data_IF_059325562243
#
_entry.id   IF_059325562243
#
_cell.length_a   1.000
_cell.length_b   1.000
_cell.length_c   1.000
_cell.angle_alpha   90.00
_cell.angle_beta   90.00
_cell.angle_gamma   90.00
#
_symmetry.space_group_name_H-M   'P 1'
#
loop_
_entity.id
_entity.type
_entity.pdbx_description
1 polymer ?
#
# COMPACT_ATOMS: atom_id res chain seq x y z
N UNK A 1 -4.60 -6.60 7.20
CA UNK A 1 -3.64 -8.05 7.46
C UNK A 1 -2.30 -7.89 6.14
N UNK A 2 -1.40 -8.71 6.38
CA UNK A 2 -0.18 -9.11 6.16
C UNK A 2 -0.54 -10.39 5.57
N UNK A 3 0.62 -10.77 4.34
CA UNK A 3 0.43 -11.53 3.76
C UNK A 3 1.94 -12.07 3.82
N UNK A 4 2.64 -13.14 3.97
CA UNK A 4 3.68 -14.00 3.58
C UNK A 4 4.09 -14.57 2.87
N UNK A 5 4.76 -15.19 1.78
CA UNK A 5 5.05 -15.78 0.61
C UNK A 5 6.49 -16.02 -0.07
N UNK A 6 6.68 -17.19 0.20
CA UNK A 6 7.88 -17.25 -1.05
C UNK A 6 8.48 -16.67 -1.89
N UNK A 7 9.16 -16.28 -2.96
CA UNK A 7 9.51 -16.17 -4.02
C UNK A 7 8.41 -16.45 -5.31
N UNK A 8 7.94 -15.59 -5.88
CA UNK A 8 6.70 -15.95 -6.40
C UNK A 8 5.99 -16.91 -6.57
N UNK A 9 5.30 -16.96 -5.18
CA UNK A 9 4.07 -17.74 -5.22
C UNK A 9 3.04 -16.62 -5.20
N UNK A 10 3.15 -15.36 -5.70
CA UNK A 10 2.01 -14.63 -6.45
C UNK A 10 1.03 -13.56 -5.45
N UNK A 11 2.73 -13.06 -4.52
CA UNK A 11 2.00 -12.05 -3.18
C UNK A 11 1.67 -10.91 -3.93
N UNK A 12 2.74 -10.13 -5.18
CA UNK A 12 2.19 -8.87 -5.90
C UNK A 12 0.95 -9.15 -6.63
N UNK A 13 0.59 -10.15 -7.07
CA UNK A 13 -0.80 -10.79 -8.18
C UNK A 13 -1.71 -11.00 -7.08
N UNK A 14 -1.53 -11.27 -5.68
CA UNK A 14 -2.36 -11.23 -5.26
C UNK A 14 -3.16 -9.76 -4.57
N UNK A 15 -2.20 -8.83 -4.26
CA UNK A 15 -2.15 -7.45 -3.94
C UNK A 15 -3.20 -6.83 -4.96
N UNK A 16 -2.70 -7.00 -6.40
CA UNK A 16 -3.01 -6.52 -7.82
C UNK A 16 -4.77 -7.60 -7.95
N UNK A 17 -4.94 -8.84 -7.42
CA UNK A 17 -6.14 -8.97 -7.07
C UNK A 17 -6.83 -7.88 -6.17
N UNK A 18 -6.53 -8.28 -5.03
CA UNK A 18 -7.06 -7.53 -4.22
C UNK A 18 -7.86 -5.99 -4.32
N UNK A 19 -6.44 -5.34 -4.84
CA UNK A 19 -7.05 -3.78 -5.32
C UNK A 19 -8.09 -3.66 -6.57
N UNK A 20 -7.91 -4.61 -7.43
CA UNK A 20 -9.60 -4.81 -8.15
C UNK A 20 -10.60 -4.72 -7.67
N UNK A 21 -10.84 -6.19 -6.82
CA UNK A 21 -11.53 -6.57 -5.92
C UNK A 21 -12.24 -5.37 -5.40
N UNK A 22 -11.33 -4.46 -4.43
CA UNK A 22 -11.73 -3.68 -3.95
C UNK A 22 -12.18 -1.98 -4.99
N UNK A 23 -11.61 -2.08 -6.01
CA UNK A 23 -12.23 -1.53 -7.11
C UNK A 23 -13.84 -1.79 -7.53
N UNK A 24 -13.72 -2.98 -7.64
CA UNK A 24 -15.40 -3.40 -8.05
C UNK A 24 -16.33 -3.43 -7.03
N UNK A 25 -15.98 -3.25 -5.60
CA UNK A 25 -17.09 -3.03 -4.32
C UNK A 25 -16.86 -1.47 -4.01
N UNK A 26 -16.29 -0.84 -4.66
CA UNK A 26 -16.89 0.80 -4.76
C UNK A 26 -15.36 1.28 -3.45
N UNK A 27 -14.33 0.84 -3.49
CA UNK A 27 -13.52 1.29 -2.81
C UNK A 27 -12.42 2.16 -3.73
N UNK A 28 -12.02 2.97 -3.00
CA UNK A 28 -10.84 3.75 -3.22
C UNK A 28 -9.34 2.84 -3.11
N UNK A 29 -8.77 3.18 -3.83
CA UNK A 29 -7.57 1.96 -3.78
C UNK A 29 -6.20 2.65 -3.95
N UNK A 30 -4.94 2.30 -3.11
CA UNK A 30 -3.72 3.24 -3.14
C UNK A 30 -2.77 2.01 -3.01
N UNK A 31 -1.97 1.67 -3.81
CA UNK A 31 -0.78 0.64 -4.03
C UNK A 31 0.85 1.30 -3.85
N UNK A 32 1.50 1.33 -3.01
CA UNK A 32 2.75 1.03 -3.23
C UNK A 32 4.01 0.28 -2.76
N UNK A 33 5.01 0.28 -3.45
CA UNK A 33 6.25 -1.03 -3.73
C UNK A 33 6.95 0.01 -2.65
N UNK A 34 7.54 -0.90 -1.44
CA UNK A 34 8.47 -0.51 -0.88
C UNK A 34 10.01 -0.44 -1.27
N UNK A 35 10.57 1.08 -1.46
CA UNK A 35 11.77 0.43 -2.45
C UNK A 35 12.90 1.55 -0.84
N UNK A 36 14.20 1.98 -1.74
CA UNK A 36 15.46 2.81 -1.26
C UNK A 36 14.61 4.44 -1.28
N UNK A 37 13.95 4.56 -2.20
CA UNK A 37 13.04 5.65 -2.62
C UNK A 37 11.73 6.17 -1.68
N UNK A 38 11.36 5.50 -1.54
CA UNK A 38 10.06 5.29 -0.59
C UNK A 38 10.42 4.33 0.43
N UNK A 39 11.04 4.60 1.46
CA UNK A 39 11.60 3.64 2.45
C UNK A 39 10.56 3.48 3.71
N UNK A 40 10.11 2.76 4.40
CA UNK A 40 8.55 2.12 5.02
C UNK A 40 9.22 2.72 6.05
N UNK A 41 9.94 2.85 7.15
CA UNK A 41 10.17 3.69 8.44
C UNK A 41 10.34 5.24 8.47
N UNK A 42 9.44 5.86 7.25
CA UNK A 42 9.31 7.34 6.93
C UNK A 42 7.86 8.04 6.65
N UNK A 43 7.14 7.81 8.03
CA UNK A 43 6.03 8.13 7.15
C UNK A 43 5.29 9.47 6.44
N UNK A 44 6.60 10.50 6.67
CA UNK A 44 6.56 11.70 5.96
C UNK A 44 6.84 11.70 4.59
N UNK A 45 7.44 10.43 4.04
CA UNK A 45 7.62 10.38 2.45
C UNK A 45 6.56 8.64 2.25
N UNK A 46 5.85 8.27 3.01
CA UNK A 46 5.30 6.78 2.85
C UNK A 46 3.74 7.48 3.04
N UNK A 47 3.59 8.39 3.55
CA UNK A 47 1.90 8.63 3.26
C UNK A 47 1.72 9.68 2.66
N UNK A 48 2.20 10.61 1.98
CA UNK A 48 2.01 11.73 0.63
C UNK A 48 2.46 10.75 -0.87
N UNK A 49 3.25 9.72 -0.78
CA UNK A 49 3.31 8.56 -2.09
C UNK A 49 1.76 8.07 -1.61
N UNK A 50 1.39 7.21 -0.64
CA UNK A 50 0.06 6.43 -0.68
C UNK A 50 -1.24 7.84 -0.89
N UNK A 51 -1.19 9.15 -0.87
CA UNK A 51 -2.20 9.64 -1.13
C UNK A 51 -2.21 10.12 -2.77
N UNK A 52 -1.03 9.99 -3.22
CA UNK A 52 -0.73 10.65 -4.80
C UNK A 52 -1.08 9.26 -5.43
N UNK A 53 -1.14 8.25 -4.78
CA UNK A 53 -1.20 6.58 -5.74
C UNK A 53 -2.33 6.26 -5.43
N UNK A 54 -3.46 6.91 -4.53
CA UNK A 54 -4.95 6.59 -4.64
C UNK A 54 -5.72 6.94 -5.85
N UNK A 55 -6.41 5.81 -6.10
CA UNK A 55 -6.97 5.71 -7.47
C UNK A 55 -8.46 5.64 -6.78
N UNK A 56 -9.39 6.38 -7.85
CA UNK A 56 -10.75 6.48 -7.93
C UNK A 56 -11.43 5.22 -9.00
N UNK A 57 -12.28 4.12 -8.36
CA UNK A 57 -12.60 3.20 -9.27
C UNK A 57 -13.48 4.12 -10.55
N UNK A 58 -13.90 4.96 -11.09
CA UNK A 58 -14.35 5.60 -11.75
C UNK A 58 -13.90 7.18 -12.19
N UNK A 59 -12.68 7.29 -12.38
CA UNK A 59 -12.05 8.08 -12.15
C UNK A 59 -10.45 8.01 -12.84
N UNK A 60 -10.39 9.02 -13.83
CA UNK A 60 -8.54 8.64 -14.54
C UNK A 60 -7.61 9.42 -13.57
N UNK A 61 -8.19 10.36 -13.14
CA UNK A 61 -7.41 11.17 -12.08
C UNK A 61 -7.13 10.66 -10.86
N UNK A 62 -5.42 10.71 -10.76
CA UNK A 62 -5.12 10.04 -9.13
C UNK A 62 -5.07 11.07 -8.13
N UNK A 63 -4.98 10.64 -7.04
CA UNK A 63 -5.05 11.47 -5.70
C UNK A 63 -5.71 12.16 -5.27
N UNK A 64 -5.27 12.83 -4.20
CA UNK A 64 -6.55 14.00 -3.93
C UNK A 64 -7.14 15.22 -4.90
N UNK A 65 -6.31 15.31 -5.78
CA UNK A 65 -6.49 15.90 -6.62
C UNK A 65 -7.98 15.52 -7.34
N UNK A 66 -8.09 14.54 -7.93
CA UNK A 66 -9.91 14.17 -8.15
C UNK A 66 -10.38 14.16 -7.27
N UNK A 67 -9.99 13.85 -6.19
CA UNK A 67 -11.11 13.28 -4.60
C UNK A 67 -11.77 15.11 -4.47
N UNK A 68 -10.48 15.84 -4.47
CA UNK A 68 -11.14 17.76 -4.38
C UNK A 68 -11.92 18.02 -5.43
N UNK A 69 -11.25 17.52 -6.84
CA UNK A 69 -12.78 17.73 -8.29
C UNK A 69 -13.70 17.00 -8.34
N UNK A 70 -14.16 16.26 -7.52
CA UNK A 70 -15.38 15.70 -7.67
C UNK A 70 -16.47 15.93 -6.10
N UNK A 71 -15.45 16.34 -5.57
CA UNK A 71 -16.28 16.98 -4.40
C UNK A 71 -16.69 18.65 -5.12
N UNK A 72 -16.01 19.20 -5.73
CA UNK A 72 -16.69 20.51 -6.44
C UNK A 72 -17.60 20.49 -7.74
N UNK A 73 -17.62 19.18 -8.30
CA UNK A 73 -18.81 19.08 -9.32
C UNK A 73 -19.89 18.29 -9.00
N UNK A 74 -19.75 17.36 -7.99
CA UNK A 74 -20.83 17.25 -6.87
C UNK A 74 -22.01 18.35 -6.31
N UNK A 75 -22.87 18.34 -6.35
CA UNK A 75 -23.14 19.50 -5.34
C UNK A 75 -23.48 18.56 -3.84
N UNK A 76 -22.16 18.67 -3.17
CA UNK A 76 -21.88 17.64 -2.41
C UNK A 76 -22.97 17.99 -0.79
N UNK A 77 -23.03 19.16 -0.88
CA UNK A 77 -23.17 19.96 0.98
C UNK A 77 -25.06 19.11 1.12
N UNK A 78 -25.80 18.23 0.06
CA UNK A 78 -26.98 17.80 0.53
C UNK A 78 -26.88 16.62 0.70
N UNK A 79 -25.62 16.18 0.31
CA UNK A 79 -25.45 14.52 0.58
C UNK A 79 -25.38 13.73 1.88
N UNK A 80 -26.34 13.20 2.17
CA UNK A 80 -25.92 12.58 3.49
C UNK A 80 -24.41 11.79 4.25
N UNK A 81 -23.86 11.31 2.62
CA UNK A 81 -22.39 10.86 3.13
C UNK A 81 -21.77 12.05 3.55
N UNK A 82 -22.04 13.33 2.86
CA UNK A 82 -20.94 14.23 2.76
C UNK A 82 -21.26 15.60 4.09
N UNK A 83 -22.63 15.43 4.63
CA UNK A 83 -22.95 15.99 6.26
C UNK A 83 -22.68 15.31 7.26
N UNK A 84 -22.29 14.24 7.13
CA UNK A 84 -21.84 13.09 7.95
C UNK A 84 -19.83 13.27 7.84
N UNK A 85 -19.53 13.16 6.81
CA UNK A 85 -18.30 14.35 6.78
C UNK A 85 -17.51 15.29 7.01
N UNK A 86 -18.76 16.63 7.29
CA UNK A 86 -18.40 17.78 7.65
C UNK A 86 -18.35 17.95 9.32
N UNK A 87 -19.92 16.85 9.54
CA UNK A 87 -19.59 16.57 11.00
C UNK A 87 -18.68 16.08 11.85
N UNK A 88 -18.03 14.92 11.32
CA UNK A 88 -16.81 14.04 11.63
C UNK A 88 -15.96 15.16 11.33
N UNK A 89 -15.38 16.04 10.96
CA UNK A 89 -14.46 16.78 10.86
C UNK A 89 -14.31 17.70 11.75
N UNK A 90 -15.62 18.60 11.92
CA UNK A 90 -15.82 19.40 12.91
C UNK A 90 -15.67 18.92 14.48
N UNK A 91 -15.79 17.97 14.30
CA UNK A 91 -16.05 16.77 15.93
C UNK A 91 -14.34 16.22 16.32
N UNK A 92 -13.87 15.90 14.76
CA UNK A 92 -12.11 15.46 15.01
C UNK A 92 -11.52 16.44 16.14
N UNK A 93 -10.61 15.84 16.98
CA UNK A 93 -10.01 16.25 18.00
C UNK A 93 -8.96 16.62 17.46
N UNK A 94 -8.13 16.18 16.56
CA UNK A 94 -7.10 16.76 15.85
C UNK A 94 -6.93 17.57 14.85
N UNK A 95 -5.77 17.88 14.95
CA UNK A 95 -5.54 19.00 13.72
C UNK A 95 -5.45 20.59 14.29
N UNK A 96 -6.41 21.12 15.40
CA UNK A 96 -6.15 22.15 16.06
C UNK A 96 -6.54 22.97 15.06
N UNK A 97 -8.37 22.79 14.40
CA UNK A 97 -8.89 23.43 13.70
C UNK A 97 -8.69 23.57 12.22
N UNK A 98 -7.49 23.36 12.25
CA UNK A 98 -6.84 22.88 10.71
C UNK A 98 -8.24 22.73 9.33
N UNK A 99 -8.13 20.81 9.87
CA UNK A 99 -9.30 20.21 9.00
C UNK A 99 -10.69 21.36 8.65
N UNK A 100 -11.46 21.87 9.53
CA UNK A 100 -12.30 21.79 9.77
C UNK A 100 -12.84 23.53 9.16
N UNK A 101 -11.45 24.29 9.18
CA UNK A 101 -10.98 25.62 8.78
C UNK A 101 -10.53 25.21 7.21
N UNK A 102 -9.89 24.42 6.62
CA UNK A 102 -9.74 23.97 5.45
C UNK A 102 -10.57 23.62 4.29
N UNK A 103 -11.77 22.98 4.94
CA UNK A 103 -13.02 22.15 4.55
C UNK A 103 -13.71 23.15 4.36
N UNK A 104 -13.89 24.15 5.08
CA UNK A 104 -14.95 25.75 4.80
C UNK A 104 -14.11 26.29 3.85
N UNK A 105 -12.81 26.44 3.51
CA UNK A 105 -12.62 27.10 2.61
C UNK A 105 -12.95 26.77 1.06
N UNK A 106 -12.49 25.25 1.34
CA UNK A 106 -12.39 24.98 0.15
C UNK A 106 -14.03 24.70 -0.54
N UNK A 107 -15.13 25.02 0.48
CA UNK A 107 -16.32 24.91 0.06
C UNK A 107 -16.92 26.32 -0.72
N UNK A 108 -16.11 27.27 -0.18
CA UNK A 108 -16.23 28.69 -0.11
C UNK A 108 -15.51 29.55 -1.71
N UNK A 109 -14.11 28.84 -1.66
CA UNK A 109 -13.64 29.23 -2.84
C UNK A 109 -14.30 28.64 -4.04
N UNK A 110 -14.53 29.24 -5.03
CA UNK A 110 -15.20 28.55 -6.38
C UNK A 110 -14.50 27.81 -7.19
N UNK A 111 -14.15 27.03 -8.20
CA UNK A 111 -12.99 26.54 -9.05
C UNK A 111 -12.20 27.48 -9.68
N UNK A 112 -10.71 27.46 -9.64
CA UNK A 112 -9.78 28.92 -10.03
C UNK A 112 -8.96 29.45 -9.36
N UNK A 113 -9.12 29.23 -7.96
CA UNK A 113 -8.27 29.94 -6.98
C UNK A 113 -6.83 29.30 -6.30
N UNK A 114 -6.00 29.91 -6.79
CA UNK A 114 -4.51 28.96 -6.03
C UNK A 114 -4.39 28.47 -5.08
N UNK A 115 -5.70 29.41 -3.98
CA UNK A 115 -5.74 29.04 -2.87
C UNK A 115 -6.17 27.73 -2.19
N UNK A 116 -7.26 27.32 -3.41
CA UNK A 116 -7.68 26.00 -3.55
C UNK A 116 -6.60 24.93 -3.54
N UNK A 117 -6.05 25.35 -4.80
CA UNK A 117 -4.71 24.00 -4.96
C UNK A 117 -4.13 24.13 -3.88
N UNK A 118 -3.39 25.12 -3.33
CA UNK A 118 -2.36 25.20 -1.95
C UNK A 118 -3.35 24.42 -0.96
N UNK A 119 -4.81 24.19 -0.86
CA UNK A 119 -5.45 23.42 0.24
C UNK A 119 -5.12 22.16 -0.31
N UNK A 120 -5.37 21.56 -1.07
CA UNK A 120 -5.60 20.47 -1.59
C UNK A 120 -3.93 19.79 -1.93
N UNK A 121 -2.87 20.60 -1.89
CA UNK A 121 -1.80 20.56 -1.84
C UNK A 121 -1.36 19.82 -0.16
N UNK A 122 -1.75 20.99 0.56
CA UNK A 122 -1.60 20.95 2.13
C UNK A 122 -2.48 19.38 2.57
N UNK A 123 -3.48 18.85 1.83
CA UNK A 123 -4.20 17.45 1.72
C UNK A 123 -3.27 16.58 1.75
N UNK A 124 -2.69 16.94 0.56
CA UNK A 124 -2.21 15.58 -0.23
C UNK A 124 -0.62 15.65 0.60
N UNK A 125 -0.55 16.25 1.26
CA UNK A 125 0.85 15.87 2.23
C UNK A 125 2.20 17.11 2.05
N UNK A 126 1.72 18.01 0.77
CA UNK A 126 3.02 18.77 0.46
C UNK A 126 2.91 20.04 1.29
N UNK A 127 4.18 20.95 1.21
CA UNK A 127 4.60 21.79 2.44
C UNK A 127 3.21 22.77 2.66
N UNK A 128 3.31 23.27 3.70
CA UNK A 128 2.50 23.67 4.48
C UNK A 128 1.93 24.92 4.15
N UNK A 129 0.55 25.09 4.43
CA UNK A 129 0.16 26.40 4.36
C UNK A 129 0.24 26.97 5.45
N UNK A 130 0.22 28.62 5.22
CA UNK A 130 0.52 29.25 6.56
C UNK A 130 -0.46 29.23 7.58
N UNK A 131 -0.53 29.22 8.88
CA UNK A 131 -1.56 29.56 9.63
C UNK A 131 -2.42 31.20 9.49
N UNK A 132 -1.03 32.06 9.07
CA UNK A 132 -1.79 33.24 8.49
C UNK A 132 -2.44 33.52 6.92
N UNK A 133 -2.12 33.13 6.42
CA UNK A 133 -2.82 32.67 4.88
C UNK A 133 -3.82 32.20 5.49
N UNK A 134 -4.46 31.04 6.15
CA UNK A 134 -5.73 30.78 6.32
C UNK A 134 -6.47 31.67 7.61
N UNK A 135 -5.96 32.35 7.95
CA UNK A 135 -6.73 33.08 9.31
C UNK A 135 -7.07 34.21 8.28
N UNK A 136 -6.46 34.59 7.01
CA UNK A 136 -6.64 35.73 5.76
C UNK A 136 -7.90 35.17 5.65
N UNK A 137 -7.81 34.25 4.79
CA UNK A 137 -9.07 33.76 3.70
C UNK A 137 -10.61 33.23 4.30
N UNK A 138 -10.03 32.66 6.08
CA UNK A 138 -11.65 32.62 6.69
C UNK A 138 -11.59 33.96 6.80
N UNK A 139 -11.26 35.01 7.47
CA UNK A 139 -12.11 36.57 7.11
C UNK A 139 -12.21 37.11 6.11
N UNK A 140 -11.62 37.00 4.96
CA UNK A 140 -12.09 37.43 4.18
C UNK A 140 -13.41 36.63 2.65
N UNK A 141 -13.30 35.32 3.63
CA UNK A 141 -14.67 34.76 3.33
C UNK A 141 -16.04 35.05 4.69
N UNK A 142 -15.97 35.64 5.67
CA UNK A 142 -17.14 35.78 7.01
C UNK A 142 -17.07 34.70 7.57
N UNK A 143 -15.88 33.96 7.25
CA UNK A 143 -16.15 32.76 8.56
C UNK A 143 -14.70 33.21 9.68
N UNK A 144 -14.50 34.69 10.10
CA UNK A 144 -13.71 35.09 10.88
C UNK A 144 -14.00 34.60 12.49
N UNK A 145 -13.03 33.80 12.94
CA UNK A 145 -13.70 33.17 14.29
C UNK A 145 -14.21 32.21 14.47
N UNK A 146 -15.17 31.44 13.11
CA UNK A 146 -15.53 30.27 13.59
C UNK A 146 -14.49 29.45 13.34
N UNK A 147 -13.87 29.36 13.18
CA UNK A 147 -12.36 28.31 13.67
C UNK A 147 -11.43 28.45 13.56
N UNK A 148 -11.02 27.67 15.20
CA UNK A 148 -9.96 28.32 16.01
C UNK A 148 -8.48 27.63 15.44
N UNK A 149 -8.11 28.57 14.55
CA UNK A 149 -6.15 27.73 13.85
C UNK A 149 -5.63 27.89 14.70
N UNK A 150 -4.75 26.83 15.48
CA UNK A 150 -3.90 26.73 16.41
C UNK A 150 -2.78 26.01 15.88
N UNK A 151 -1.77 26.03 16.28
CA UNK A 151 -0.41 25.37 15.80
C UNK A 151 -0.56 23.73 15.50
N UNK A 152 0.68 23.63 14.43
CA UNK A 152 0.36 22.20 13.68
C UNK A 152 0.41 21.34 14.25
N UNK A 153 0.43 20.29 14.58
CA UNK A 153 0.66 18.77 14.97
C UNK A 153 1.87 18.86 14.36
N UNK A 154 2.76 17.79 14.96
CA UNK A 154 4.03 16.99 14.71
C UNK A 154 3.75 16.35 13.21
N UNK A 155 4.91 16.49 12.74
CA UNK A 155 4.98 16.23 11.12
C UNK A 155 4.24 15.00 11.06
N UNK A 156 4.79 13.50 12.09
CA UNK A 156 4.14 12.09 11.97
C UNK A 156 2.99 12.26 12.25
N UNK A 157 2.10 13.02 13.59
CA UNK A 157 0.84 12.86 13.49
C UNK A 157 0.11 13.91 12.50
N UNK A 158 0.63 14.76 11.88
CA UNK A 158 -0.12 15.40 10.58
C UNK A 158 -0.16 14.48 9.58
N UNK A 159 0.79 13.23 9.11
CA UNK A 159 0.78 12.93 8.13
C UNK A 159 -0.67 11.23 8.19
N UNK A 160 -0.33 10.86 9.72
CA UNK A 160 -1.59 9.94 9.95
C UNK A 160 -3.15 10.65 9.75
N UNK A 161 -3.18 11.77 10.30
CA UNK A 161 -4.50 12.82 10.42
C UNK A 161 -5.08 13.14 8.23
N UNK A 162 -3.73 13.22 7.62
CA UNK A 162 -4.11 13.58 6.07
C UNK A 162 -4.28 12.15 5.34
N UNK A 163 -4.08 10.91 5.87
CA UNK A 163 -4.52 9.44 5.68
C UNK A 163 -6.13 9.19 5.89
N UNK A 164 -6.25 9.57 7.49
CA UNK A 164 -7.48 9.80 8.11
C UNK A 164 -8.69 10.33 7.26
N UNK A 165 -8.06 11.26 7.08
CA UNK A 165 -9.14 12.81 6.29
C UNK A 165 -9.30 12.25 5.01
N UNK A 166 -8.85 11.77 4.02
CA UNK A 166 -8.12 11.31 2.91
C UNK A 166 -9.59 9.97 2.90
N UNK A 167 -9.10 8.96 3.91
CA UNK A 167 -9.87 7.81 3.64
C UNK A 167 -11.58 7.84 3.99
N UNK A 168 -12.00 9.21 4.66
CA UNK A 168 -13.32 9.93 5.28
C UNK A 168 -13.59 10.69 4.13
N UNK A 169 -12.68 11.54 3.17
CA UNK A 169 -13.42 11.85 2.18
C UNK A 169 -13.28 11.06 1.16
N UNK A 170 -13.10 9.95 0.83
CA UNK A 170 -13.29 8.98 0.18
C UNK A 170 -14.93 8.23 0.31
N UNK A 171 -15.34 8.29 1.56
CA UNK A 171 -16.58 7.97 1.52
C UNK A 171 -17.33 9.21 1.62
N UNK A 172 -17.49 10.66 1.50
CA UNK A 172 -17.87 11.42 1.52
C UNK A 172 -18.50 11.96 -0.23
N UNK A 173 -17.18 11.55 -0.43
CA UNK A 173 -17.91 11.59 -1.93
C UNK A 173 -17.95 9.77 -3.29
N UNK A 174 -18.45 8.91 -1.94
CA UNK A 174 -19.38 7.76 -2.39
C UNK A 174 -18.50 6.48 -2.48
N UNK A 175 -17.42 6.65 -2.29
CA UNK A 175 -16.84 5.22 -1.55
C UNK A 175 -17.19 4.83 -0.90
N UNK A 176 -16.31 3.12 -0.73
CA UNK A 176 -16.85 2.65 0.91
C UNK A 176 -16.04 3.11 1.68
N UNK A 177 -14.80 4.02 1.32
CA UNK A 177 -13.17 4.05 2.21
C UNK A 177 -12.06 4.07 1.22
N UNK A 178 -11.02 3.81 1.83
CA UNK A 178 -9.70 3.65 1.09
C UNK A 178 -8.56 2.53 1.50
N UNK A 179 -8.69 1.47 0.55
CA UNK A 179 -7.94 0.19 0.64
C UNK A 179 -6.24 0.54 0.49
N UNK A 180 -5.50 0.39 1.24
CA UNK A 180 -3.79 0.81 0.84
C UNK A 180 -3.08 -0.52 1.26
N UNK A 181 -2.19 -0.82 -0.13
CA UNK A 181 -1.92 -1.55 -0.36
C UNK A 181 -0.13 -1.91 -0.10
N UNK A 182 0.34 -2.46 0.50
CA UNK A 182 2.40 -2.43 0.58
C UNK A 182 2.98 -3.36 -0.01
N UNK A 183 3.61 -3.20 -1.36
CA UNK A 183 4.49 -4.85 -1.69
C UNK A 183 6.08 -4.60 -0.96
N UNK A 184 6.45 -5.20 -1.31
CA UNK A 184 7.96 -5.49 -1.08
C UNK A 184 8.73 -5.40 0.26
N UNK A 185 7.85 -5.75 1.09
CA UNK A 185 8.27 -5.13 2.84
C UNK A 185 9.50 -5.66 3.13
N UNK A 186 9.82 -7.23 2.08
CA UNK A 186 11.20 -7.51 2.45
C UNK A 186 12.20 -7.29 2.36
N UNK A 187 11.93 -5.59 1.59
CA UNK A 187 13.62 -4.66 1.50
C UNK A 187 13.79 -4.33 2.77
N UNK A 188 13.03 -4.25 3.90
CA UNK A 188 13.38 -4.01 4.95
C UNK A 188 14.63 -4.16 6.01
N UNK A 189 14.33 -5.47 5.57
CA UNK A 189 15.74 -6.85 5.57
C UNK A 189 17.60 -5.79 5.59
N UNK A 190 17.29 -5.05 4.14
CA UNK A 190 18.28 -4.74 3.99
C UNK A 190 18.69 -3.30 4.60
N UNK A 191 18.29 -2.37 5.47
CA UNK A 191 18.29 -1.35 6.26
C UNK A 191 19.35 -1.75 7.45
N UNK A 192 19.98 -0.52 7.80
CA UNK A 192 20.37 -0.64 9.34
C UNK A 192 19.38 -0.72 10.39
N UNK A 193 20.16 -1.22 11.65
CA UNK A 193 18.86 -1.91 12.66
C UNK A 193 17.90 -0.56 12.65
N UNK A 194 18.11 0.64 13.12
CA UNK A 194 17.70 2.09 13.61
C UNK A 194 16.17 2.25 12.59
N UNK A 195 16.48 1.83 11.04
CA UNK A 195 15.99 2.09 10.17
C UNK A 195 14.35 0.94 9.86
N UNK A 196 15.37 -0.57 10.13
CA UNK A 196 14.74 -1.43 10.20
C UNK A 196 13.61 -1.50 11.90
N UNK A 197 14.21 -0.88 12.66
CA UNK A 197 13.30 -0.29 14.17
C UNK A 197 11.73 0.77 13.37
N UNK A 198 12.92 1.87 12.82
CA UNK A 198 11.41 2.54 12.52
C UNK A 198 10.53 1.98 11.43
N UNK A 199 10.99 1.02 10.81
CA UNK A 199 9.88 0.25 9.79
C UNK A 199 9.27 -0.84 10.50
N UNK A 200 9.56 -1.55 11.25
CA UNK A 200 8.50 -1.77 12.32
C UNK A 200 7.93 -1.07 13.24
N UNK A 201 7.96 0.03 13.47
CA UNK A 201 7.15 0.88 14.29
C UNK A 201 5.73 1.25 13.05
N UNK A 202 6.43 1.34 11.87
CA UNK A 202 4.77 2.16 11.02
C UNK A 202 4.19 0.80 10.59
N UNK A 203 5.11 -0.67 10.35
CA UNK A 203 4.21 -2.05 10.43
C UNK A 203 3.30 -2.34 11.85
N UNK A 204 3.68 -1.87 12.95
CA UNK A 204 2.84 -2.30 13.99
C UNK A 204 1.42 -1.03 14.01
N UNK A 205 1.90 0.44 13.66
CA UNK A 205 0.72 1.31 13.43
C UNK A 205 -0.07 0.67 11.82
N UNK A 206 0.13 0.21 11.30
CA UNK A 206 -0.57 -0.17 9.87
C UNK A 206 -1.32 -1.38 10.35
N UNK A 207 -0.62 -2.86 11.14
CA UNK A 207 -0.59 -3.90 10.74
C UNK A 207 -0.98 -4.51 12.55
N UNK A 208 -0.74 -4.05 13.37
CA UNK A 208 -0.78 -3.94 14.88
C UNK A 208 -2.11 -3.94 15.30
N UNK A 209 -2.70 -4.59 16.25
CA UNK A 209 -4.30 -4.65 16.48
C UNK A 209 -4.80 -3.94 17.65
N UNK A 210 -3.22 -3.10 18.60
CA UNK A 210 -3.49 -2.32 19.76
C UNK A 210 -3.11 -1.13 19.18
N UNK A 211 -2.30 -0.89 18.66
CA UNK A 211 -1.16 0.13 18.48
C UNK A 211 -1.69 1.01 17.33
N UNK A 212 -2.27 1.18 16.57
CA UNK A 212 -2.92 2.00 15.58
C UNK A 212 -3.05 3.30 16.20
N UNK A 213 -1.96 4.34 15.37
CA UNK A 213 -2.69 5.36 16.08
C UNK A 213 -3.94 6.36 15.97
N UNK A 214 -4.25 7.19 17.19
CA UNK A 214 -5.45 7.46 17.52
C UNK A 214 -6.03 7.92 16.38
N UNK A 215 -5.82 8.95 15.45
CA UNK A 215 -6.01 9.93 14.29
C UNK A 215 -6.67 8.33 13.25
N UNK A 216 -6.48 7.65 12.85
CA UNK A 216 -6.83 6.38 11.83
C UNK A 216 -7.64 5.54 12.53
N UNK A 217 -7.83 5.17 13.88
CA UNK A 217 -8.73 4.40 14.54
C UNK A 217 -10.13 4.17 14.19
N UNK A 218 -10.88 5.66 13.79
CA UNK A 218 -12.08 5.31 13.20
C UNK A 218 -12.34 6.01 11.87
N UNK A 219 -10.82 5.73 10.90
CA UNK A 219 -10.90 6.35 9.60
C UNK A 219 -11.23 4.54 8.76
N UNK A 220 -11.93 5.07 7.86
CA UNK A 220 -12.72 4.06 7.01
C UNK A 220 -11.20 3.28 6.20
N UNK A 221 -10.25 2.88 6.60
CA UNK A 221 -9.08 1.95 6.17
C UNK A 221 -8.81 0.81 6.07
N UNK A 222 -8.12 -0.01 5.13
CA UNK A 222 -8.18 -1.72 5.18
C UNK A 222 -6.72 -1.09 4.49
N UNK A 223 -5.79 -1.68 5.33
CA UNK A 223 -4.21 -1.96 4.90
C UNK A 223 -4.58 -3.60 4.73
N UNK A 224 -3.29 -4.22 3.28
CA UNK A 224 -2.91 -5.35 2.99
C UNK A 224 -1.52 -5.16 2.84
N UNK A 225 -0.48 -5.86 3.54
CA UNK A 225 1.26 -6.08 3.17
C UNK A 225 1.47 -7.44 2.66
N UNK A 226 2.79 -7.07 1.61
CA UNK A 226 3.05 -8.50 1.61
C UNK A 226 4.24 -8.61 1.92
N UNK A 227 4.98 -9.89 2.43
CA UNK A 227 6.48 -9.60 2.82
C UNK A 227 6.79 -11.45 2.62
N UNK A 228 8.50 -11.74 2.80
CA UNK A 228 9.05 -12.89 2.18
C UNK A 228 8.11 -14.12 3.54
N UNK A 229 8.16 -15.40 3.34
CA UNK A 229 8.18 -16.02 4.27
C UNK A 229 8.89 -15.98 5.35
N UNK A 230 10.46 -16.25 4.61
CA UNK A 230 11.87 -16.08 5.50
C UNK A 230 12.34 -14.93 6.17
N UNK A 231 11.22 -13.81 6.34
CA UNK A 231 11.61 -12.80 7.11
C UNK A 231 11.91 -13.07 8.50
N UNK A 232 11.09 -13.56 8.88
CA UNK A 232 11.55 -13.91 10.58
C UNK A 232 12.28 -14.46 10.74
N UNK A 233 12.38 -15.93 10.48
CA UNK A 233 13.64 -16.47 10.50
C UNK A 233 15.27 -15.84 10.27
N UNK A 234 15.31 -15.27 9.38
CA UNK A 234 16.39 -14.57 9.01
C UNK A 234 16.64 -13.33 9.65
N UNK A 235 15.83 -12.42 9.81
CA UNK A 235 15.77 -11.25 10.29
C UNK A 235 15.00 -10.57 11.84
N UNK A 236 14.24 -11.47 12.18
CA UNK A 236 14.01 -11.62 13.34
C UNK A 236 14.49 -12.39 14.53
N UNK A 237 15.09 -13.73 13.29
CA UNK A 237 15.53 -14.94 14.94
C UNK A 237 17.26 -14.35 14.54
N UNK A 238 17.90 -15.14 13.00
CA UNK A 238 19.09 -14.72 12.97
C UNK A 238 19.86 -13.69 13.42
N UNK A 239 19.10 -12.62 12.71
CA UNK A 239 19.80 -11.30 13.19
C UNK A 239 19.51 -10.80 14.31
N UNK A 240 18.69 -11.14 15.50
CA UNK A 240 18.12 -11.05 16.43
C UNK A 240 17.64 -9.75 16.47
N UNK A 241 16.81 -9.59 15.90
CA UNK A 241 16.01 -8.45 16.01
C UNK A 241 14.55 -8.16 16.87
N UNK A 242 14.34 -9.50 17.33
CA UNK A 242 13.12 -9.90 18.79
C UNK A 242 13.80 -8.97 19.97
N UNK A 243 15.63 -9.00 20.07
CA UNK A 243 16.23 -8.38 21.17
C UNK A 243 16.68 -7.09 21.05
N UNK A 244 17.03 -7.12 19.53
CA UNK A 244 18.15 -6.16 19.55
C UNK A 244 16.98 -4.26 19.51
N UNK A 245 16.11 -4.84 18.55
CA UNK A 245 15.06 -3.59 17.74
C UNK A 245 14.22 -3.11 19.07
N UNK A 246 13.80 -3.74 20.18
CA UNK A 246 13.19 -3.19 21.28
C UNK A 246 13.87 -1.83 22.15
N UNK A 247 15.42 -2.62 22.43
CA UNK A 247 15.68 -2.07 22.80
C UNK A 247 16.51 -0.50 22.08
N UNK A 248 16.80 -0.59 21.03
CA UNK A 248 17.54 0.62 19.96
C UNK A 248 15.90 1.57 20.09
N UNK A 249 14.87 0.72 19.98
CA UNK A 249 13.36 1.52 20.40
C UNK A 249 13.69 2.62 21.66
N UNK A 250 13.62 1.97 22.53
CA UNK A 250 13.79 2.65 23.92
C UNK A 250 14.73 3.58 23.59
N UNK A 251 15.99 3.15 23.56
CA UNK A 251 16.72 4.15 23.61
C UNK A 251 16.62 5.87 22.63
N UNK A 252 15.97 5.31 21.49
CA UNK A 252 15.71 6.73 20.75
C UNK A 252 14.13 7.25 20.84
N UNK A 253 13.83 6.71 22.47
CA UNK A 253 12.53 7.38 22.65
C UNK A 253 11.41 7.32 21.65
N UNK A 254 11.39 6.21 20.97
CA UNK A 254 10.27 5.00 20.47
C UNK A 254 8.88 4.35 20.94
N UNK A 255 8.09 4.00 20.76
CA UNK A 255 7.44 3.16 21.51
C UNK A 255 7.65 1.57 21.26
N UNK A 256 8.28 1.02 22.45
CA UNK A 256 8.67 -0.38 21.98
C UNK A 256 7.74 -1.48 21.74
N UNK A 257 6.53 -0.83 22.53
CA UNK A 257 5.12 -2.09 22.04
C UNK A 257 4.55 -1.64 21.06
N UNK A 258 4.93 -0.98 19.85
CA UNK A 258 4.43 -0.43 18.81
C UNK A 258 5.21 -1.00 17.54
N UNK A 259 6.46 -0.77 17.92
CA UNK A 259 7.81 -1.74 17.15
C UNK A 259 7.73 -3.46 17.73
N UNK A 260 7.48 -3.81 18.45
CA UNK A 260 7.11 -5.36 18.72
C UNK A 260 5.74 -5.62 17.96
N UNK A 261 4.50 -4.28 17.96
CA UNK A 261 3.82 -5.30 17.49
C UNK A 261 3.72 -5.12 15.53
N UNK A 262 4.94 -4.61 15.43
CA UNK A 262 4.64 -4.95 13.79
C UNK A 262 5.97 -5.83 13.21
N UNK A 263 6.72 -6.52 14.43
CA UNK A 263 7.56 -7.99 14.28
C UNK A 263 6.52 -9.02 14.64
N UNK A 264 5.85 -8.80 15.62
CA UNK A 264 4.47 -10.03 15.52
C UNK A 264 3.47 -9.20 14.38
N UNK A 265 2.85 -8.96 13.97
CA UNK A 265 2.60 -8.85 12.57
C UNK A 265 3.38 -9.16 11.86
N UNK A 266 4.39 -9.61 11.21
CA UNK A 266 5.35 -9.92 10.06
C UNK A 266 5.14 -11.78 10.84
N UNK A 267 4.83 -11.69 11.87
CA UNK A 267 5.36 -13.67 12.27
C UNK A 267 3.93 -14.10 12.25
N UNK A 268 2.83 -13.05 12.74
CA UNK A 268 1.04 -13.68 12.23
C UNK A 268 0.80 -13.55 10.62
N UNK A 269 1.73 -13.19 9.89
CA UNK A 269 1.17 -12.90 8.41
C UNK A 269 0.98 -14.29 8.22
N UNK A 270 -0.21 -13.89 7.04
CA UNK A 270 -1.10 -15.37 6.57
C UNK A 270 -0.08 -15.89 5.63
N UNK A 271 -0.04 -17.07 5.63
CA UNK A 271 0.81 -17.74 4.40
C UNK A 271 0.29 -18.07 3.49
N UNK A 272 0.62 -17.49 2.33
CA UNK A 272 0.37 -17.92 0.92
C UNK A 272 0.48 -19.36 0.32
N UNK A 273 0.13 -20.49 0.23
CA UNK A 273 0.21 -22.11 0.08
C UNK A 273 1.71 -21.35 -1.22
N UNK A 274 2.64 -22.25 -1.53
CA UNK A 274 4.13 -22.51 -1.93
C UNK A 274 3.22 -23.10 -3.34
N UNK A 275 3.55 -23.18 -4.31
CA UNK A 275 3.31 -23.98 -5.37
C UNK A 275 3.82 -25.36 -5.32
N UNK A 276 4.25 -26.13 -4.33
CA UNK A 276 4.59 -27.18 -4.02
C UNK A 276 3.08 -27.41 -3.04
N UNK A 277 2.79 -26.72 -2.32
CA UNK A 277 1.62 -27.35 -1.67
C UNK A 277 0.12 -27.05 -2.76
N UNK A 278 0.43 -25.88 -3.38
CA UNK A 278 -0.80 -25.93 -4.57
C UNK A 278 -0.62 -26.75 -5.81
N UNK A 279 0.10 -27.79 -5.91
CA UNK A 279 0.04 -28.73 -6.95
C UNK A 279 -1.21 -29.27 -7.69
N UNK A 280 -2.34 -29.34 -7.11
CA UNK A 280 -3.55 -29.98 -7.70
C UNK A 280 -4.20 -28.71 -8.40
N UNK A 281 -4.27 -27.46 -7.69
CA UNK A 281 -4.48 -25.95 -8.33
C UNK A 281 -3.62 -25.85 -9.10
N UNK A 282 -2.57 -26.25 -9.52
CA UNK A 282 -1.53 -25.77 -10.56
C UNK A 282 -2.13 -27.10 -11.88
N UNK A 283 -2.19 -27.73 -11.47
CA UNK A 283 -2.95 -29.27 -12.38
C UNK A 283 -4.16 -28.44 -13.17
N UNK A 284 -4.69 -27.68 -12.58
CA UNK A 284 -6.20 -27.39 -13.01
C UNK A 284 -6.31 -26.32 -13.41
N UNK A 285 -4.88 -25.52 -13.66
CA UNK A 285 -4.92 -24.04 -14.29
C UNK A 285 -3.90 -24.41 -15.66
N UNK A 286 -3.31 -25.73 -16.03
CA UNK A 286 -2.41 -26.14 -16.90
C UNK A 286 -4.26 -26.19 -17.97
N UNK A 287 -4.49 -26.70 -17.52
CA UNK A 287 -6.21 -27.04 -18.60
C UNK A 287 -6.65 -25.97 -19.30
N UNK A 288 -6.62 -24.69 -17.81
CA UNK A 288 -7.35 -23.20 -18.69
C UNK A 288 -6.01 -22.45 -19.29
N UNK A 289 -5.26 -22.73 -19.06
CA UNK A 289 -3.79 -22.86 -20.15
C UNK A 289 -4.19 -22.55 -21.46
N UNK A 290 -3.91 -24.09 -21.32
CA UNK A 290 -4.34 -24.95 -22.75
C UNK A 290 -5.69 -24.60 -23.51
N UNK A 291 -6.63 -24.50 -22.93
CA UNK A 291 -8.10 -23.86 -23.83
C UNK A 291 -7.58 -22.45 -24.27
N UNK A 292 -6.99 -21.65 -23.61
CA UNK A 292 -6.49 -20.02 -24.36
C UNK A 292 -5.45 -20.49 -25.27
N UNK A 293 -4.63 -21.61 -25.41
CA UNK A 293 -3.92 -21.37 -26.24
C UNK A 293 -4.13 -22.17 -27.55
N UNK A 294 -5.09 -23.12 -26.85
CA UNK A 294 -6.08 -24.13 -28.42
C UNK A 294 -7.06 -22.68 -29.11
N UNK A 295 -7.49 -21.52 -28.33
CA UNK A 295 -8.12 -20.46 -28.61
C UNK A 295 -7.41 -19.40 -29.98
N UNK A 296 -5.99 -19.28 -29.64
CA UNK A 296 -5.14 -18.58 -30.06
C UNK A 296 -4.16 -19.29 -31.25
N UNK A 297 -4.54 -20.87 -30.88
CA UNK A 297 -3.76 -21.92 -32.30
C UNK A 297 -4.68 -23.40 -32.39
N UNK A 298 -5.98 -23.17 -33.23
CA UNK A 298 -6.69 -24.16 -33.73
C UNK A 298 -6.32 -25.44 -34.13
N UNK A 299 -4.66 -25.37 -35.10
CA UNK A 299 -4.24 -26.12 -35.33
C UNK A 299 -3.27 -27.32 -34.12
N UNK A 300 -3.12 -26.76 -32.74
CA UNK A 300 -2.15 -27.01 -32.36
C UNK A 300 -3.16 -28.49 -31.21
N UNK A 301 -2.21 -29.43 -31.45
CA UNK A 301 -2.88 -30.36 -30.75
C UNK A 301 -2.52 -30.54 -29.24
N UNK A 302 -3.75 -30.55 -28.46
CA UNK A 302 -3.46 -30.46 -26.84
C UNK A 302 -2.88 -31.77 -26.66
N UNK A 303 -1.72 -31.82 -26.05
CA UNK A 303 -1.52 -32.84 -24.79
C UNK A 303 -1.65 -33.64 -24.28
N UNK A 304 -2.17 -35.28 -23.77
CA UNK A 304 -2.56 -35.62 -23.52
C UNK A 304 -2.91 -35.41 -21.35
N UNK A 305 -1.79 -35.36 -20.98
CA UNK A 305 -1.37 -35.03 -19.75
C UNK A 305 -0.75 -33.87 -19.32
N UNK A 306 -0.59 -33.10 -18.39
CA UNK A 306 -0.02 -32.18 -18.12
C UNK A 306 1.53 -32.73 -17.02
N UNK A 307 2.58 -32.63 -18.40
CA UNK A 307 3.74 -32.95 -17.60
C UNK A 307 4.41 -31.79 -17.09
N UNK A 308 3.61 -31.75 -14.99
CA UNK A 308 4.03 -31.24 -14.24
C UNK A 308 5.95 -31.35 -13.81
N UNK A 309 6.31 -29.99 -14.61
CA UNK A 309 7.85 -30.18 -13.83
C UNK A 309 7.97 -30.48 -12.34
N UNK A 310 9.56 -30.90 -12.11
CA UNK A 310 9.38 -30.58 -10.90
C UNK A 310 9.50 -28.97 -10.41
N UNK A 311 8.84 -29.50 -9.11
CA UNK A 311 8.10 -28.25 -8.21
C UNK A 311 9.80 -28.29 -6.98
N UNK A 312 10.02 -26.90 -7.38
CA UNK A 312 10.81 -26.58 -5.67
C UNK A 312 10.60 -25.07 -5.45
N UNK A 313 11.29 -24.98 -4.23
CA UNK A 313 10.88 -24.06 -3.48
C UNK A 313 10.74 -22.55 -3.75
N UNK A 314 11.86 -22.19 -4.92
CA UNK A 314 12.10 -21.03 -5.94
C UNK A 314 11.08 -21.01 -7.35
N UNK A 315 10.39 -22.64 -7.31
CA UNK A 315 9.48 -22.54 -8.60
C UNK A 315 8.33 -21.75 -8.46
N UNK A 316 8.56 -20.48 -9.48
CA UNK A 316 7.28 -19.45 -9.79
C UNK A 316 5.97 -20.01 -10.95
N UNK A 317 4.88 -19.83 -10.20
CA UNK A 317 3.40 -19.89 -11.35
C UNK A 317 4.06 -19.31 -12.35
N UNK A 318 4.86 -18.26 -12.93
CA UNK A 318 4.92 -17.54 -13.93
C UNK A 318 5.88 -18.78 -14.70
N UNK A 319 7.16 -19.39 -14.24
CA UNK A 319 8.07 -20.16 -14.87
C UNK A 319 7.31 -21.39 -15.40
N UNK A 320 6.21 -22.26 -14.27
CA UNK A 320 5.43 -23.14 -14.80
C UNK A 320 4.94 -22.88 -16.32
N UNK A 321 3.78 -21.79 -16.07
CA UNK A 321 2.92 -21.03 -17.30
C UNK A 321 3.80 -20.83 -18.46
N UNK A 322 5.08 -20.15 -17.94
CA UNK A 322 6.17 -19.58 -19.11
C UNK A 322 6.86 -20.82 -20.14
N UNK A 323 6.91 -22.27 -19.13
CA UNK A 323 7.79 -23.50 -19.74
C UNK A 323 6.32 -24.29 -20.37
N UNK A 324 5.57 -24.54 -20.00
CA UNK A 324 4.45 -25.03 -20.93
C UNK A 324 4.15 -24.26 -22.07
N UNK A 325 3.55 -22.91 -22.35
CA UNK A 325 4.03 -22.29 -23.79
C UNK A 325 5.15 -22.49 -24.36
N UNK A 326 6.13 -22.34 -23.87
CA UNK A 326 7.36 -22.43 -24.18
C UNK A 326 7.39 -24.02 -25.07
N UNK A 327 7.23 -25.03 -24.46
CA UNK A 327 7.41 -26.72 -25.02
C UNK A 327 6.27 -26.51 -25.84
N UNK A 328 5.21 -26.20 -25.95
CA UNK A 328 4.20 -25.96 -26.68
C UNK A 328 4.78 -25.53 -28.09
N UNK A 329 5.31 -24.10 -27.95
CA UNK A 329 5.43 -23.30 -29.13
C UNK A 329 6.56 -24.15 -29.73
N UNK A 330 7.69 -25.20 -29.37
CA UNK A 330 8.68 -25.52 -29.82
C UNK A 330 8.11 -26.99 -30.44
N UNK A 331 7.16 -27.66 -29.89
CA UNK A 331 6.41 -28.62 -30.52
C UNK A 331 5.65 -28.13 -31.97
N UNK A 332 5.01 -27.26 -31.66
CA UNK A 332 4.20 -26.69 -33.02
C UNK A 332 5.07 -26.11 -33.95
N UNK A 333 6.44 -25.39 -33.82
CA UNK A 333 7.65 -25.00 -35.01
C UNK A 333 8.65 -25.78 -35.33
N UNK A 334 9.01 -26.57 -34.48
CA UNK A 334 9.98 -27.70 -34.55
C UNK A 334 9.70 -29.02 -35.09
N UNK A 335 9.22 -29.91 -34.19
CA UNK A 335 8.63 -31.20 -34.55
C UNK A 335 7.72 -31.70 -33.18
N UNK A 336 6.51 -31.94 -33.88
CA UNK A 336 5.43 -32.82 -32.44
C UNK A 336 6.18 -33.68 -31.74
N UNK A 337 7.24 -34.80 -32.36
CA UNK A 337 7.53 -35.80 -31.47
C UNK A 337 8.42 -36.08 -30.75
N UNK A 338 9.46 -34.47 -30.82
CA UNK A 338 10.59 -34.44 -30.04
C UNK A 338 10.58 -34.24 -28.48
N UNK A 339 11.42 -34.76 -28.12
CA UNK A 339 12.16 -35.27 -26.29
C UNK A 339 12.77 -33.51 -25.90
N UNK A 340 11.16 -32.82 -25.50
CA UNK A 340 12.06 -31.36 -25.38
C UNK A 340 12.89 -31.26 -23.83
N UNK A 341 13.92 -30.70 -23.98
CA UNK A 341 14.86 -30.79 -22.51
C UNK A 341 14.78 -29.06 -22.55
N UNK A 342 14.07 -28.45 -21.38
CA UNK A 342 14.63 -27.42 -20.86
C UNK A 342 15.08 -27.16 -19.97
N UNK A 343 16.28 -26.48 -19.71
CA UNK A 343 17.39 -26.25 -18.68
C UNK A 343 16.54 -24.84 -18.41
N UNK A 344 16.49 -24.56 -17.34
CA UNK A 344 16.25 -23.91 -16.03
C UNK A 344 17.82 -23.29 -15.78
N UNK A 345 18.03 -21.72 -16.10
CA UNK A 345 18.57 -20.48 -15.71
C UNK A 345 19.08 -21.12 -13.94
N UNK A 346 19.95 -21.34 -13.18
CA UNK A 346 20.42 -21.91 -11.71
C UNK A 346 20.18 -20.27 -11.06
N UNK A 347 19.84 -19.12 -11.85
CA UNK A 347 20.41 -17.94 -11.66
C UNK A 347 18.98 -17.42 -10.66
N UNK A 348 18.62 -17.57 -9.45
CA UNK A 348 18.71 -16.68 -8.37
C UNK A 348 18.95 -17.43 -7.15
N UNK A 349 20.54 -17.78 -6.76
CA UNK A 349 20.75 -17.72 -5.50
C UNK A 349 21.26 -16.34 -5.21
N UNK A 350 21.10 -15.72 -3.93
CA UNK A 350 21.79 -14.81 -2.99
C UNK A 350 20.75 -13.19 -3.44
N UNK A 351 20.11 -12.88 -2.57
CA UNK A 351 19.99 -11.69 -2.25
C UNK A 351 20.86 -11.07 -1.73
N UNK A 352 21.56 -9.55 -1.96
CA UNK A 352 22.68 -9.24 -1.61
C UNK A 352 22.50 -9.24 -0.41
N UNK A 353 23.32 -9.61 0.70
CA UNK A 353 23.63 -9.31 2.20
C UNK A 353 23.78 -7.83 1.92
N UNK A 354 24.53 -6.86 2.04
CA UNK A 354 24.68 -5.64 2.36
C UNK A 354 23.82 -5.01 3.09
N UNK A 355 24.49 -5.06 4.20
CA UNK A 355 23.07 -3.68 4.52
C UNK A 355 23.68 -2.20 3.83
N UNK A 356 22.71 -1.74 3.60
CA UNK A 356 22.21 -0.30 3.15
C UNK A 356 23.10 0.80 4.02
N UNK A 357 23.98 1.89 3.62
CA UNK A 357 24.29 2.56 4.35
C UNK A 357 22.74 4.06 4.92
N UNK A 358 22.85 4.45 5.89
CA UNK A 358 21.96 5.04 6.51
C UNK A 358 21.46 6.53 5.58
N UNK A 359 20.83 6.62 5.17
CA UNK A 359 20.03 8.02 4.08
C UNK A 359 20.23 8.86 5.28
N UNK A 360 21.03 9.85 5.00
CA UNK A 360 20.82 11.13 5.80
C UNK A 360 19.06 11.88 5.63
N UNK A 361 18.51 12.08 6.61
CA UNK A 361 17.31 12.48 6.83
C UNK A 361 17.80 14.04 6.46
N UNK A 362 17.04 14.22 5.06
CA UNK A 362 17.06 15.52 5.41
C UNK A 362 16.27 16.62 6.17
N UNK A 363 16.44 17.33 7.05
CA UNK A 363 15.82 17.55 8.40
C UNK A 363 14.94 19.40 7.64
N UNK A 364 13.82 19.09 7.28
CA UNK A 364 13.09 20.73 6.66
C UNK A 364 12.13 20.35 7.33
#
# INVERSE_FOLDING_TARGET
>A
MLIKGDFGTGKSHLLLTLQERARKNNFATSLVVVSKELPLGNPNRLIPRLLAQVELPDMVERGIQGMAARLQDSSPSFSPSFQKFQLWVNQWQFGSGWWPATLALYQRLGGDDEKLDAIVRFWAGEPTLKSSEVRRSLRDHGLAGAYPIGKLPPAESLHWQRLAFCAQLCRAIGFGGLVVLVDEIELIAQYSLLQRVKSYRVLGHLFGTTTLPEEIKKAPLVFVGAVTRDFERVILQEKGDWEKAPKIALQKHMSEEVVKAGMEAISQATPLCSCLEAREDIQSMWHRVADLYQKAYPDWVRPSLPQLPELYSTTTVRSIIRRWITEWDVRRYYSPDTEIVIVEDEAIKSTPTEELPELEEDEE
#
